data_IF_587758367897
#
_entry.id   IF_587758367897
#
_cell.length_a   1.000
_cell.length_b   1.000
_cell.length_c   1.000
_cell.angle_alpha   90.00
_cell.angle_beta   90.00
_cell.angle_gamma   90.00
#
_symmetry.space_group_name_H-M   'P 1'
#
loop_
_entity.id
_entity.type
_entity.pdbx_description
1 polymer ?
#
# COMPACT_ATOMS: atom_id res chain seq x y z
N UNK A 1 16.11 17.86 -12.63
CA UNK A 1 14.81 18.78 -12.40
C UNK A 1 13.93 18.56 -11.27
N UNK A 2 13.55 19.86 -10.24
CA UNK A 2 12.46 19.70 -9.07
C UNK A 2 11.58 18.99 -9.09
N UNK A 3 10.80 18.56 -8.33
CA UNK A 3 9.68 17.93 -7.93
C UNK A 3 9.09 19.02 -7.56
N UNK A 4 9.78 19.85 -6.50
CA UNK A 4 8.71 20.85 -5.81
C UNK A 4 8.89 22.08 -6.75
N UNK A 5 7.74 23.22 -6.73
CA UNK A 5 7.74 24.40 -7.46
C UNK A 5 7.51 25.32 -6.00
N UNK A 6 8.15 26.45 -6.05
CA UNK A 6 7.93 27.53 -5.20
C UNK A 6 6.40 27.64 -4.49
N UNK A 7 5.34 27.15 -5.37
CA UNK A 7 3.85 27.46 -5.00
C UNK A 7 3.93 26.59 -4.00
N UNK A 8 4.30 24.75 -4.00
CA UNK A 8 4.14 23.55 -3.13
C UNK A 8 5.14 24.03 -2.07
N UNK A 9 6.50 24.69 -2.50
CA UNK A 9 7.27 24.77 -0.47
C UNK A 9 6.41 25.69 -0.32
N UNK A 10 6.15 26.91 -0.49
CA UNK A 10 5.38 27.52 0.67
C UNK A 10 3.99 26.90 0.97
N UNK A 11 3.22 26.20 0.50
CA UNK A 11 2.13 25.05 1.10
C UNK A 11 2.58 24.30 2.15
N UNK A 12 3.63 23.53 2.37
CA UNK A 12 4.64 22.75 2.60
C UNK A 12 4.93 23.18 4.31
N UNK A 13 5.51 24.56 4.03
CA UNK A 13 5.75 25.31 5.34
C UNK A 13 4.45 25.89 6.19
N UNK A 14 3.35 25.73 5.90
CA UNK A 14 2.10 26.13 6.21
C UNK A 14 1.48 24.60 6.86
N UNK A 15 1.74 23.90 5.71
CA UNK A 15 1.09 22.33 6.80
C UNK A 15 1.29 21.84 8.15
N UNK A 16 0.17 21.39 8.50
CA UNK A 16 -0.21 21.08 10.04
C UNK A 16 -1.02 19.45 9.56
N UNK A 17 -0.57 18.45 10.41
CA UNK A 17 -1.32 17.04 10.55
C UNK A 17 -2.57 17.34 11.36
N UNK A 18 -3.27 16.47 10.60
CA UNK A 18 -4.19 16.34 11.17
C UNK A 18 -5.05 15.11 11.02
N UNK A 19 -5.35 13.86 12.06
CA UNK A 19 -5.71 12.57 11.90
C UNK A 19 -6.47 12.24 12.88
N UNK A 20 -7.99 11.82 12.78
CA UNK A 20 -8.80 11.08 13.38
C UNK A 20 -8.59 9.53 13.68
N UNK A 21 -8.56 8.81 14.99
CA UNK A 21 -8.54 7.54 14.90
C UNK A 21 -9.04 7.27 16.34
N UNK A 22 -10.78 6.05 15.83
CA UNK A 22 -11.59 6.22 16.84
C UNK A 22 -11.71 4.54 16.84
N UNK A 23 -10.70 4.01 16.31
CA UNK A 23 -11.23 2.09 16.45
C UNK A 23 -11.03 2.12 18.05
N UNK A 24 -12.09 1.39 18.44
CA UNK A 24 -12.07 0.86 19.92
C UNK A 24 -10.52 -0.22 19.73
N UNK A 25 -10.43 -1.19 18.75
CA UNK A 25 -8.83 -1.85 18.91
C UNK A 25 -8.23 -1.00 19.41
N UNK A 26 -7.71 0.09 18.54
CA UNK A 26 -6.46 1.07 18.16
C UNK A 26 -6.65 1.77 19.50
N UNK A 27 -7.30 2.59 19.79
CA UNK A 27 -7.83 3.48 21.31
C UNK A 27 -7.48 2.67 22.53
N UNK A 28 -8.11 1.03 22.56
CA UNK A 28 -7.79 0.50 23.89
C UNK A 28 -6.63 -0.24 23.80
N UNK A 29 -6.21 -1.02 22.81
CA UNK A 29 -5.31 -1.90 22.86
C UNK A 29 -3.81 -0.70 22.32
N UNK A 30 -4.00 -0.85 20.52
CA UNK A 30 -2.56 -0.38 20.41
C UNK A 30 -1.91 0.40 20.94
N UNK A 31 -2.64 1.82 21.04
CA UNK A 31 -1.78 2.77 21.36
C UNK A 31 -1.44 3.20 22.90
N UNK A 32 -2.03 2.31 23.80
CA UNK A 32 -1.43 2.01 25.39
C UNK A 32 -0.31 0.93 25.24
N UNK A 33 -0.11 -0.05 23.40
CA UNK A 33 0.96 -0.57 23.37
C UNK A 33 2.15 0.38 22.92
N UNK A 34 1.72 0.73 22.11
CA UNK A 34 2.78 1.72 21.28
C UNK A 34 3.50 2.68 22.21
N UNK A 35 2.46 3.63 22.96
CA UNK A 35 2.89 4.67 23.82
C UNK A 35 4.24 4.01 24.79
N UNK A 36 3.69 2.97 25.45
CA UNK A 36 4.45 1.77 26.69
C UNK A 36 5.93 1.68 25.60
N UNK A 37 6.07 0.77 24.15
CA UNK A 37 6.80 0.43 23.29
C UNK A 37 8.18 1.48 23.29
N UNK A 38 7.32 2.42 22.87
CA UNK A 38 7.91 3.74 21.91
C UNK A 38 8.56 4.71 23.22
N UNK A 39 8.52 4.60 24.48
CA UNK A 39 9.85 4.93 25.87
C UNK A 39 11.03 4.15 25.56
N UNK A 40 10.88 2.74 25.10
CA UNK A 40 12.29 2.21 25.17
C UNK A 40 13.30 2.36 23.61
N UNK A 41 12.56 3.39 22.96
CA UNK A 41 12.98 3.89 21.82
C UNK A 41 14.59 5.25 22.86
N UNK A 42 15.62 5.08 22.06
CA UNK A 42 16.22 5.84 22.38
C UNK A 42 15.85 7.52 21.47
N UNK A 43 16.72 8.51 22.43
CA UNK A 43 16.05 9.76 21.68
C UNK A 43 17.03 10.16 20.52
N UNK A 44 18.05 9.52 20.12
CA UNK A 44 18.32 9.84 19.04
C UNK A 44 17.77 9.41 17.57
N UNK A 45 16.86 8.44 17.58
CA UNK A 45 16.22 7.36 16.85
C UNK A 45 15.33 8.31 16.14
N UNK A 46 15.84 8.64 14.67
CA UNK A 46 14.65 9.16 14.11
C UNK A 46 13.41 8.41 13.60
N UNK A 47 11.94 9.43 13.95
CA UNK A 47 11.33 8.21 13.20
C UNK A 47 10.84 7.63 11.73
N UNK A 48 11.63 8.69 10.94
CA UNK A 48 11.55 8.12 9.67
C UNK A 48 12.56 6.72 9.13
N UNK A 49 13.50 6.45 10.66
CA UNK A 49 14.27 5.58 10.58
C UNK A 49 13.53 4.21 10.77
N UNK A 50 12.59 4.51 11.62
CA UNK A 50 12.11 3.16 12.29
C UNK A 50 10.78 2.87 11.46
N UNK A 51 9.83 3.93 10.54
CA UNK A 51 9.30 3.61 9.21
C UNK A 51 9.97 3.05 8.40
N UNK A 52 11.22 3.53 7.82
CA UNK A 52 11.82 2.75 6.76
C UNK A 52 12.10 1.45 7.35
N UNK A 53 12.84 0.98 8.67
CA UNK A 53 12.75 -0.24 9.15
C UNK A 53 11.51 -0.81 8.95
N UNK A 54 10.51 -0.50 9.40
CA UNK A 54 9.47 -1.84 8.97
C UNK A 54 8.63 -1.94 7.73
N UNK A 55 9.00 -0.78 7.20
CA UNK A 55 8.88 -0.99 5.32
C UNK A 55 9.82 -1.86 4.62
N UNK A 56 11.00 -2.17 5.36
CA UNK A 56 11.91 -3.41 4.91
C UNK A 56 11.59 -4.67 4.99
N UNK A 57 11.28 -4.72 6.32
CA UNK A 57 10.72 -5.69 6.56
C UNK A 57 8.73 -6.05 5.95
N UNK A 58 8.83 -5.21 5.70
CA UNK A 58 7.30 -5.92 4.80
C UNK A 58 7.42 -5.88 3.03
N UNK A 59 8.93 -5.52 2.78
CA UNK A 59 9.49 -5.86 1.70
C UNK A 59 10.16 -7.18 2.02
N UNK A 60 10.47 -7.78 2.91
CA UNK A 60 11.34 -9.12 3.09
C UNK A 60 10.07 -10.55 3.33
N UNK A 61 9.15 -9.94 3.86
CA UNK A 61 8.06 -10.82 4.12
C UNK A 61 7.48 -11.10 2.44
N UNK A 62 7.67 -10.25 1.81
CA UNK A 62 6.91 -10.46 0.67
C UNK A 62 7.69 -11.23 -0.30
N UNK A 63 9.15 -10.77 -0.40
CA UNK A 63 9.64 -11.72 -1.27
C UNK A 63 10.00 -12.83 -0.72
N UNK A 64 9.95 -13.05 0.86
CA UNK A 64 10.20 -14.16 1.32
C UNK A 64 8.94 -15.52 0.61
N UNK A 65 7.84 -14.75 0.68
CA UNK A 65 6.85 -15.64 0.21
C UNK A 65 6.93 -15.93 -1.36
N UNK A 66 7.13 -14.74 -2.05
CA UNK A 66 7.29 -15.22 -3.34
C UNK A 66 8.35 -15.92 -4.01
N UNK A 67 9.78 -15.94 -2.86
CA UNK A 67 10.53 -17.18 -3.35
C UNK A 67 10.02 -18.72 -3.31
N UNK A 68 9.22 -18.87 -2.06
CA UNK A 68 8.65 -20.16 -1.65
C UNK A 68 7.39 -20.68 -2.36
N UNK A 69 6.90 -19.30 -3.14
CA UNK A 69 5.39 -19.49 -3.40
C UNK A 69 5.43 -18.90 -4.72
N UNK A 70 6.06 -18.96 -5.75
CA UNK A 70 6.03 -18.11 -6.76
C UNK A 70 4.53 -17.86 -7.74
N UNK A 71 4.01 -18.82 -7.55
CA UNK A 71 2.28 -19.38 -8.84
C UNK A 71 0.91 -19.08 -7.52
N UNK A 72 1.05 -18.29 -6.03
CA UNK A 72 0.07 -18.38 -5.40
C UNK A 72 -0.62 -19.80 -5.66
N UNK A 73 0.19 -20.57 -5.41
CA UNK A 73 -0.27 -22.56 -5.47
C UNK A 73 0.40 -23.05 -4.34
N UNK A 74 0.04 -24.49 -4.20
CA UNK A 74 0.28 -25.33 -3.69
C UNK A 74 1.02 -24.68 -2.10
N UNK A 75 0.32 -24.20 -1.14
CA UNK A 75 0.40 -23.65 -0.03
C UNK A 75 1.34 -24.59 0.89
N UNK A 76 0.85 -25.88 0.71
CA UNK A 76 1.25 -26.91 1.56
C UNK A 76 2.77 -27.30 0.98
N UNK A 77 3.29 -27.18 0.57
CA UNK A 77 4.46 -27.21 -0.12
C UNK A 77 5.71 -26.47 0.42
N UNK A 78 5.40 -24.75 0.70
CA UNK A 78 6.02 -24.06 1.56
C UNK A 78 6.37 -24.52 2.55
N UNK A 79 7.81 -24.43 3.13
CA UNK A 79 8.17 -24.87 4.48
C UNK A 79 7.94 -23.84 5.90
N UNK A 80 7.46 -24.51 6.55
CA UNK A 80 6.46 -24.08 7.64
C UNK A 80 7.02 -22.88 8.43
N UNK A 81 8.34 -22.94 8.78
CA UNK A 81 9.15 -22.06 9.29
C UNK A 81 8.69 -20.86 8.59
N UNK A 82 8.19 -20.52 7.20
CA UNK A 82 8.15 -19.29 6.68
C UNK A 82 6.81 -18.38 6.75
N UNK A 83 6.12 -19.49 6.93
CA UNK A 83 5.11 -18.81 7.95
C UNK A 83 4.81 -17.81 9.89
N UNK A 84 6.26 -18.80 10.30
CA UNK A 84 6.47 -18.57 11.14
C UNK A 84 7.65 -16.86 11.03
N UNK A 85 8.37 -16.99 10.33
CA UNK A 85 9.02 -15.40 9.84
C UNK A 85 8.08 -13.84 9.00
N UNK A 86 7.16 -14.54 8.19
CA UNK A 86 6.23 -14.05 8.05
C UNK A 86 5.40 -12.97 9.01
N UNK A 87 5.36 -14.03 10.05
CA UNK A 87 4.27 -13.20 11.24
C UNK A 87 4.90 -12.42 11.77
N UNK A 88 6.32 -12.76 12.00
CA UNK A 88 6.86 -11.92 13.19
C UNK A 88 7.56 -10.55 12.56
N UNK A 89 7.56 -10.74 11.14
CA UNK A 89 7.69 -9.66 10.11
C UNK A 89 6.70 -8.98 9.86
N UNK A 90 5.44 -9.28 9.79
CA UNK A 90 4.37 -8.76 9.58
C UNK A 90 4.18 -7.65 10.94
N UNK A 91 4.04 -8.37 12.10
CA UNK A 91 3.84 -8.16 13.58
C UNK A 91 5.08 -6.91 14.04
N UNK A 92 6.62 -7.03 13.38
CA UNK A 92 7.18 -6.01 14.08
C UNK A 92 7.00 -4.75 13.18
N UNK A 93 6.98 -5.63 11.87
CA UNK A 93 6.63 -4.23 10.88
C UNK A 93 5.62 -3.18 11.02
N UNK A 94 4.30 -3.95 11.35
CA UNK A 94 3.19 -2.64 11.97
C UNK A 94 3.34 -2.14 13.27
N UNK A 95 4.36 -2.99 14.26
CA UNK A 95 4.63 -2.30 15.60
C UNK A 95 5.72 -1.12 15.19
N UNK A 96 6.84 -0.66 14.18
CA UNK A 96 7.24 -0.20 13.75
C UNK A 96 6.50 0.91 13.51
N UNK A 97 5.87 0.64 13.13
CA UNK A 97 4.45 1.75 11.57
C UNK A 97 3.92 2.76 12.89
N UNK A 98 3.13 1.90 13.86
CA UNK A 98 2.67 2.74 15.20
C UNK A 98 3.31 3.40 15.83
N UNK A 99 4.64 2.97 15.91
CA UNK A 99 5.44 4.03 17.00
C UNK A 99 6.10 4.96 16.48
N UNK A 100 6.11 5.03 15.24
CA UNK A 100 7.18 5.93 14.62
C UNK A 100 6.78 7.44 15.11
N UNK A 101 5.27 7.97 15.19
CA UNK A 101 4.49 8.70 15.26
C UNK A 101 4.74 9.20 16.56
N UNK A 102 4.40 8.08 17.45
CA UNK A 102 4.40 8.05 18.97
C UNK A 102 6.33 8.96 19.41
N UNK A 103 7.19 8.28 18.65
CA UNK A 103 8.48 8.91 18.73
C UNK A 103 8.93 9.96 18.49
N UNK A 104 7.88 10.40 17.13
CA UNK A 104 8.21 11.83 16.98
C UNK A 104 7.51 13.06 17.54
N UNK A 105 6.34 12.70 18.37
CA UNK A 105 5.41 13.61 19.16
C UNK A 105 6.36 13.60 20.44
N UNK A 106 7.19 12.80 20.65
CA UNK A 106 8.11 12.25 22.36
C UNK A 106 9.22 13.22 21.92
N UNK A 107 9.94 12.96 20.53
CA UNK A 107 11.73 13.97 20.26
C UNK A 107 10.97 15.17 20.02
N UNK A 108 9.51 15.66 19.65
CA UNK A 108 9.92 17.04 18.73
C UNK A 108 9.63 17.41 17.48
N UNK A 109 10.25 15.76 16.73
CA UNK A 109 10.05 16.20 15.67
C UNK A 109 9.28 15.68 14.57
N UNK A 110 7.80 15.86 14.87
CA UNK A 110 7.01 15.76 13.65
C UNK A 110 6.91 16.73 12.44
N UNK A 111 6.89 16.09 11.36
CA UNK A 111 7.02 16.93 10.35
C UNK A 111 6.08 16.43 8.91
N UNK A 112 5.97 17.10 8.37
CA UNK A 112 5.06 17.21 7.07
C UNK A 112 5.87 15.83 6.00
N UNK A 113 7.11 15.94 5.98
CA UNK A 113 8.08 14.81 5.50
C UNK A 113 8.18 13.59 6.15
N UNK A 114 8.18 13.13 7.66
CA UNK A 114 7.72 12.12 8.54
C UNK A 114 6.41 11.71 7.81
N UNK A 115 5.31 12.51 7.50
CA UNK A 115 3.97 12.22 6.88
C UNK A 115 4.14 11.41 5.62
N UNK A 116 4.59 12.03 4.85
CA UNK A 116 4.71 11.74 3.40
C UNK A 116 5.53 10.28 3.19
N UNK A 117 6.58 10.23 4.22
CA UNK A 117 7.71 9.10 4.27
C UNK A 117 6.67 7.71 4.98
N UNK A 118 6.27 7.84 6.02
CA UNK A 118 5.25 6.77 6.51
C UNK A 118 3.96 6.54 5.76
N UNK A 119 2.99 7.33 4.69
CA UNK A 119 2.04 7.33 4.17
C UNK A 119 2.25 6.62 3.06
N UNK A 120 3.82 7.00 2.47
CA UNK A 120 4.48 6.56 1.62
C UNK A 120 4.53 5.33 1.17
N UNK A 121 5.67 4.69 2.66
CA UNK A 121 5.65 3.22 2.99
C UNK A 121 4.69 2.40 2.91
N UNK A 122 3.56 2.93 3.29
CA UNK A 122 2.59 2.03 3.44
C UNK A 122 1.59 1.85 2.35
N UNK A 123 1.54 2.77 1.26
CA UNK A 123 0.77 2.86 -0.17
C UNK A 123 2.09 1.25 -0.86
N UNK A 124 3.01 1.01 -0.58
CA UNK A 124 3.29 -0.04 -0.95
C UNK A 124 3.24 -1.46 0.08
N UNK A 125 2.95 -1.76 1.32
CA UNK A 125 2.34 -2.50 2.28
C UNK A 125 1.39 -2.67 1.79
N UNK A 126 0.31 -2.00 1.11
CA UNK A 126 -0.95 -2.49 0.52
C UNK A 126 -0.91 -2.99 -0.48
N UNK A 127 0.18 -3.37 -1.28
CA UNK A 127 0.85 -4.70 -2.26
C UNK A 127 1.37 -5.93 -1.35
N UNK A 128 2.35 -5.61 -0.53
CA UNK A 128 3.36 -6.75 0.16
C UNK A 128 2.51 -7.40 0.93
N UNK A 129 1.34 -7.02 2.10
CA UNK A 129 0.94 -7.72 3.08
C UNK A 129 -0.40 -8.45 2.58
N UNK A 130 -0.98 -8.31 1.12
CA UNK A 130 -2.06 -8.66 0.78
C UNK A 130 -1.19 -9.92 -0.42
N UNK A 131 -0.19 -9.84 -1.30
CA UNK A 131 0.66 -10.90 -2.15
C UNK A 131 1.12 -11.35 -1.10
N UNK A 132 1.02 -11.15 0.44
CA UNK A 132 1.73 -12.77 1.51
C UNK A 132 0.59 -13.54 1.86
N UNK A 133 -0.84 -12.48 2.24
CA UNK A 133 -1.77 -13.61 2.29
C UNK A 133 -2.35 -14.33 1.13
N UNK A 134 -2.34 -14.01 0.18
CA UNK A 134 -2.45 -14.71 -1.38
C UNK A 134 -1.42 -15.85 -1.00
N UNK A 135 -0.34 -15.56 -1.10
CA UNK A 135 0.34 -16.82 -0.67
C UNK A 135 0.04 -18.06 0.03
N UNK A 136 -0.72 -17.29 1.29
CA UNK A 136 -1.06 -18.04 2.36
C UNK A 136 -1.98 -18.82 2.14
N UNK A 137 -3.32 -18.13 1.16
CA UNK A 137 -4.51 -18.66 0.92
C UNK A 137 -4.77 -19.23 -0.58
N UNK A 138 -3.69 -19.00 -1.55
CA UNK A 138 -3.43 -19.24 -3.00
C UNK A 138 -4.63 -20.10 -3.19
N UNK A 139 -5.30 -20.98 -2.76
CA UNK A 139 -5.99 -22.21 -3.11
C UNK A 139 -7.57 -22.05 -2.96
N UNK A 140 -7.44 -20.87 -2.50
CA UNK A 140 -8.79 -20.19 -1.98
C UNK A 140 -9.46 -18.98 -2.86
N UNK A 141 -8.21 -18.40 -3.75
CA UNK A 141 -8.58 -17.21 -4.15
C UNK A 141 -8.35 -17.49 -5.81
N UNK A 142 -9.03 -17.69 -6.59
CA UNK A 142 -8.75 -17.60 -8.46
C UNK A 142 -8.14 -15.93 -8.57
N UNK A 143 -6.84 -16.33 -9.46
CA UNK A 143 -6.20 -15.13 -10.09
C UNK A 143 -6.48 -13.60 -10.23
N UNK A 144 -7.60 -13.77 -10.71
CA UNK A 144 -8.95 -12.75 -11.03
C UNK A 144 -9.47 -11.98 -9.17
N UNK A 145 -9.60 -13.05 -8.49
CA UNK A 145 -10.01 -12.85 -7.20
C UNK A 145 -8.52 -11.60 -6.74
N UNK A 146 -7.48 -12.17 -6.67
CA UNK A 146 -6.33 -11.79 -6.13
C UNK A 146 -6.31 -10.62 -6.86
N UNK A 147 -6.52 -10.42 -7.98
CA UNK A 147 -6.96 -8.78 -9.13
C UNK A 147 -7.46 -7.66 -8.13
N UNK A 148 -8.68 -8.17 -7.84
CA UNK A 148 -9.70 -7.26 -7.85
C UNK A 148 -9.84 -7.09 -6.01
N UNK A 149 -9.34 -8.43 -5.32
CA UNK A 149 -8.52 -8.18 -3.73
C UNK A 149 -7.84 -6.55 -3.57
N UNK A 150 -6.90 -7.26 -4.14
CA UNK A 150 -5.59 -6.19 -4.33
C UNK A 150 -6.27 -4.77 -4.62
N UNK A 151 -6.83 -4.59 -5.82
CA UNK A 151 -7.55 -3.35 -6.12
C UNK A 151 -8.33 -2.76 -5.11
N UNK A 152 -9.69 -3.34 -4.04
CA UNK A 152 -10.20 -3.11 -3.06
C UNK A 152 -9.32 -2.81 -2.25
N UNK A 153 -8.03 -3.43 -2.36
CA UNK A 153 -7.27 -2.56 -0.74
C UNK A 153 -6.77 -1.43 -1.23
N UNK A 154 -6.06 -1.27 -2.20
CA UNK A 154 -5.17 -0.13 -2.43
C UNK A 154 -6.29 0.92 -2.97
N UNK A 155 -7.29 1.02 -3.57
CA UNK A 155 -8.54 2.16 -3.44
C UNK A 155 -9.22 2.20 -2.18
N UNK A 156 -9.19 1.36 -0.98
CA UNK A 156 -9.67 2.02 -0.08
C UNK A 156 -8.11 2.69 0.53
N UNK A 157 -7.25 2.61 0.72
CA UNK A 157 -6.30 3.39 0.69
C UNK A 157 -5.92 4.83 0.64
N UNK A 158 -6.49 4.41 -0.81
CA UNK A 158 -6.48 5.56 -1.53
C UNK A 158 -7.39 6.81 -1.32
N UNK A 159 -8.60 6.43 -1.55
CA UNK A 159 -10.03 6.64 -0.52
C UNK A 159 -9.63 7.80 0.62
N UNK A 160 -9.37 6.64 1.59
CA UNK A 160 -9.05 7.11 2.61
C UNK A 160 -7.69 8.57 2.84
N UNK A 161 -6.95 8.91 1.78
CA UNK A 161 -6.53 9.82 1.46
C UNK A 161 -6.89 10.93 0.44
N UNK A 162 -7.88 10.79 -0.17
CA UNK A 162 -8.44 11.65 -1.00
C UNK A 162 -9.83 11.99 -0.42
N UNK A 163 -10.33 11.28 0.49
CA UNK A 163 -11.10 11.91 1.84
C UNK A 163 -10.07 13.10 2.29
N UNK A 164 -8.91 12.71 2.64
CA UNK A 164 -8.05 13.95 4.15
C UNK A 164 -7.97 14.97 2.60
N UNK A 165 -7.33 14.91 1.53
CA UNK A 165 -7.47 15.55 0.37
C UNK A 165 -8.38 16.82 0.58
N UNK A 166 -9.75 16.36 0.53
CA UNK A 166 -10.91 16.99 0.53
C UNK A 166 -11.72 18.17 2.39
N UNK A 167 -10.84 17.03 3.02
CA UNK A 167 -11.52 17.71 4.14
C UNK A 167 -10.02 18.02 5.20
N UNK A 168 -9.42 18.17 4.83
CA UNK A 168 -7.81 18.22 5.39
C UNK A 168 -7.61 17.28 6.87
N UNK A 169 -8.58 16.09 6.80
CA UNK A 169 -8.33 15.34 8.00
C UNK A 169 -8.07 13.95 7.28
N UNK A 170 -7.32 13.16 7.77
CA UNK A 170 -7.06 11.76 8.17
C UNK A 170 -7.61 11.04 9.06
N UNK A 171 -8.94 10.11 8.17
CA UNK A 171 -9.65 9.21 9.27
C UNK A 171 -9.00 7.45 8.82
N UNK A 172 -8.66 7.01 10.06
CA UNK A 172 -8.18 5.93 9.75
C UNK A 172 -9.38 4.75 9.93
N UNK A 173 -9.34 3.93 8.94
CA UNK A 173 -9.97 2.78 9.13
C UNK A 173 -10.32 1.94 10.74
N UNK A 174 -11.50 2.02 10.90
CA UNK A 174 -11.45 1.18 12.62
C UNK A 174 -10.45 -0.50 12.14
N UNK A 175 -11.03 -1.69 11.35
CA UNK A 175 -10.58 -2.37 10.60
C UNK A 175 -8.97 -2.61 10.66
N UNK A 176 -7.92 -0.97 10.57
CA UNK A 176 -6.97 -1.43 9.98
C UNK A 176 -5.76 -1.88 10.81
N UNK A 177 -5.98 -1.28 12.26
CA UNK A 177 -5.04 -2.50 12.83
C UNK A 177 -5.12 -3.40 13.50
N UNK A 178 -6.79 -3.69 13.20
CA UNK A 178 -7.09 -5.06 13.88
C UNK A 178 -6.78 -6.01 12.58
N UNK A 179 -6.55 -5.62 11.40
CA UNK A 179 -6.54 -6.35 10.06
C UNK A 179 -5.20 -6.73 9.98
N UNK A 180 -3.99 -5.74 10.27
CA UNK A 180 -2.68 -6.02 10.43
C UNK A 180 -2.48 -7.00 11.24
N UNK A 181 -2.64 -6.55 12.44
CA UNK A 181 -2.25 -7.92 14.19
C UNK A 181 -3.24 -9.00 13.50
N UNK A 182 -4.37 -8.99 13.01
CA UNK A 182 -4.62 -10.15 12.61
C UNK A 182 -4.07 -11.11 11.96
N UNK A 183 -3.49 -10.70 10.28
CA UNK A 183 -2.86 -11.30 9.33
C UNK A 183 -1.30 -11.53 10.13
N UNK A 184 -1.02 -11.22 11.07
CA UNK A 184 0.07 -11.32 12.18
C UNK A 184 -0.34 -13.29 12.85
N UNK A 185 -0.97 -13.06 12.87
CA UNK A 185 -1.96 -13.94 14.04
C UNK A 185 -2.14 -15.13 12.87
N UNK A 186 -2.70 -14.50 11.54
CA UNK A 186 -3.21 -15.76 10.85
C UNK A 186 -1.61 -16.76 9.91
N UNK A 187 -0.89 -16.12 9.95
CA UNK A 187 0.59 -16.54 9.70
C UNK A 187 1.09 -17.44 10.75
N UNK A 188 0.99 -17.04 12.20
CA UNK A 188 1.42 -17.65 13.44
C UNK A 188 0.38 -19.18 13.55
N UNK A 189 -0.76 -19.03 13.23
CA UNK A 189 -1.85 -20.51 12.97
C UNK A 189 -1.03 -21.10 12.23
N UNK A 190 -0.93 -20.86 10.84
CA UNK A 190 -0.32 -21.52 9.73
C UNK A 190 0.53 -22.30 10.21
N UNK A 191 1.55 -21.80 10.80
CA UNK A 191 3.33 -22.43 11.58
C UNK A 191 2.45 -23.14 12.27
N UNK A 192 1.58 -23.25 13.47
CA UNK A 192 1.61 -24.30 14.62
C UNK A 192 0.32 -25.09 13.80
N UNK A 193 -0.71 -25.16 12.93
CA UNK A 193 -1.56 -25.36 12.76
C UNK A 193 -1.46 -26.31 10.93
N UNK A 194 -1.00 -25.97 10.21
CA UNK A 194 -0.81 -25.88 9.24
C UNK A 194 -1.49 -24.84 7.96
N UNK A 195 -1.55 -24.57 7.12
CA UNK A 195 -2.13 -23.58 5.88
C UNK A 195 -4.22 -23.94 6.12
N UNK A 196 -3.75 -25.41 6.25
CA UNK A 196 -5.11 -26.22 6.23
C UNK A 196 -6.54 -26.31 7.26
N UNK A 197 -5.46 -25.49 8.22
CA UNK A 197 -7.04 -25.15 9.36
C UNK A 197 -7.66 -23.77 9.17
N UNK A 198 -7.49 -22.73 7.93
CA UNK A 198 -7.96 -21.52 7.87
C UNK A 198 -8.96 -22.27 6.57
N UNK A 199 -9.28 -23.24 5.99
CA UNK A 199 -10.15 -23.88 5.24
C UNK A 199 -11.16 -24.64 5.49
N UNK A 200 -10.30 -25.32 7.14
CA UNK A 200 -11.41 -25.93 7.96
C UNK A 200 -12.94 -25.13 8.14
N UNK A 201 -13.72 -25.57 8.50
CA UNK A 201 -14.95 -24.78 8.51
C UNK A 201 -14.98 -24.76 9.89
N UNK A 202 -15.53 -23.66 10.51
CA UNK A 202 -15.79 -23.17 11.78
C UNK A 202 -17.06 -23.17 12.13
N UNK A 203 -17.57 -22.35 11.28
CA UNK A 203 -19.38 -21.92 11.86
C UNK A 203 -19.87 -21.56 11.36
N UNK A 204 -21.38 -22.90 11.06
CA UNK A 204 -22.38 -22.86 9.87
C UNK A 204 -22.13 -22.89 8.63
N UNK A 205 -20.50 -23.81 8.73
CA UNK A 205 -20.01 -24.34 7.51
C UNK A 205 -18.98 -23.50 6.63
N UNK A 206 -18.77 -22.06 7.27
CA UNK A 206 -17.86 -20.82 7.14
C UNK A 206 -16.31 -21.50 7.25
N UNK A 207 -15.52 -21.56 6.39
CA UNK A 207 -13.90 -21.36 6.91
C UNK A 207 -13.42 -20.08 7.38
N UNK A 208 -12.51 -20.21 8.00
CA UNK A 208 -11.44 -18.71 8.16
C UNK A 208 -11.57 -17.69 7.12
N UNK A 209 -10.93 -18.82 6.01
CA UNK A 209 -9.87 -17.88 4.83
C UNK A 209 -11.44 -17.60 3.97
N UNK A 210 -12.61 -18.39 3.94
CA UNK A 210 -13.38 -17.72 3.69
C UNK A 210 -14.61 -16.89 3.83
N UNK A 211 -14.32 -16.45 5.33
CA UNK A 211 -15.14 -15.32 5.77
C UNK A 211 -13.93 -14.10 5.77
N UNK A 212 -12.38 -14.41 5.61
CA UNK A 212 -11.28 -13.40 5.46
C UNK A 212 -11.86 -12.95 4.10
N UNK A 213 -11.98 -13.74 2.86
CA UNK A 213 -12.34 -13.85 1.64
C UNK A 213 -13.71 -12.32 1.45
N UNK A 214 -14.65 -13.16 1.88
CA UNK A 214 -15.59 -12.08 2.09
C UNK A 214 -15.24 -10.75 2.73
N UNK A 215 -14.67 -10.57 3.99
CA UNK A 215 -14.45 -9.70 4.26
C UNK A 215 -13.75 -8.63 3.58
N UNK A 216 -12.71 -8.92 2.81
CA UNK A 216 -11.92 -8.14 1.88
C UNK A 216 -12.74 -7.61 0.74
N UNK A 217 -13.65 -8.23 0.70
CA UNK A 217 -14.52 -7.89 -1.04
C UNK A 217 -15.52 -6.78 -0.24
N UNK A 218 -15.87 -6.84 0.58
CA UNK A 218 -17.06 -5.86 1.55
C UNK A 218 -16.27 -5.22 1.93
N UNK A 219 -15.35 -4.96 2.62
CA UNK A 219 -14.43 -3.81 3.26
C UNK A 219 -14.59 -2.50 2.50
N UNK A 220 -14.69 -2.07 1.45
CA UNK A 220 -15.12 -0.68 0.68
C UNK A 220 -16.40 -0.59 0.84
N UNK A 221 -17.16 -0.98 1.56
CA UNK A 221 -18.18 -0.46 1.47
C UNK A 221 -18.55 -0.25 3.16
N UNK A 222 -17.73 -0.92 4.52
CA UNK A 222 -17.75 -0.51 5.76
C UNK A 222 -16.57 0.55 5.87
N UNK A 223 -15.43 0.61 5.29
CA UNK A 223 -14.53 1.22 5.69
C UNK A 223 -15.01 2.97 5.14
N UNK A 224 -16.00 3.06 4.33
CA UNK A 224 -15.51 4.08 3.02
C UNK A 224 -16.94 4.96 3.19
N UNK A 225 -17.74 5.03 4.38
CA UNK A 225 -18.78 5.94 4.57
C UNK A 225 -17.89 7.23 4.88
N UNK A 226 -18.71 8.36 4.18
CA UNK A 226 -17.58 9.79 4.73
C UNK A 226 -18.11 10.36 5.59
N UNK A 227 -17.27 10.60 6.46
CA UNK A 227 -17.26 11.33 7.97
C UNK A 227 -17.40 12.69 7.95
N UNK A 228 -17.47 13.35 6.69
CA UNK A 228 -17.85 14.80 6.85
C UNK A 228 -18.22 15.21 5.38
N UNK A 229 -19.20 16.65 5.03
CA UNK A 229 -19.95 17.05 3.94
C UNK A 229 -18.59 16.87 2.69
N UNK A 230 -19.09 16.27 1.69
CA UNK A 230 -17.44 16.51 0.45
C UNK A 230 -17.07 18.04 0.05
N UNK A 231 -17.48 18.91 0.64
CA UNK A 231 -16.92 20.38 -0.54
C UNK A 231 -16.66 21.63 0.14
N UNK A 232 -15.26 21.34 0.50
CA UNK A 232 -14.48 22.61 1.35
C UNK A 232 -14.26 23.70 0.42
N UNK A 233 -15.46 23.96 -0.50
CA UNK A 233 -15.79 24.93 -1.84
C UNK A 233 -14.68 24.53 -3.15
N UNK A 234 -13.76 23.29 -2.86
CA UNK A 234 -12.81 22.81 -3.97
C UNK A 234 -14.20 22.64 -5.81
N UNK A 235 -15.54 22.37 -5.21
CA UNK A 235 -16.30 22.25 -6.65
C UNK A 235 -15.99 20.63 -6.88
N UNK A 236 -17.52 20.27 -7.82
CA UNK A 236 -17.28 19.10 -8.51
C UNK A 236 -15.65 18.51 -8.89
N UNK A 237 -15.39 19.65 -9.98
CA UNK A 237 -13.77 19.09 -10.73
C UNK A 237 -12.96 19.17 -9.83
N UNK A 238 -12.36 19.79 -8.47
CA UNK A 238 -12.08 19.55 -7.79
C UNK A 238 -11.75 18.35 -7.03
N UNK A 239 -13.09 17.54 -6.35
CA UNK A 239 -13.27 16.34 -5.70
C UNK A 239 -12.83 14.85 -6.54
N UNK A 240 -13.01 15.76 -8.02
CA UNK A 240 -13.15 14.14 -9.20
C UNK A 240 -11.23 13.95 -9.57
N UNK A 241 -10.52 15.52 -9.47
CA UNK A 241 -9.35 15.32 -9.96
C UNK A 241 -8.44 14.26 -9.43
N UNK A 242 -8.29 14.20 -8.12
CA UNK A 242 -7.32 12.99 -7.89
C UNK A 242 -7.98 11.49 -8.29
N UNK A 243 -9.08 11.13 -8.65
CA UNK A 243 -9.81 9.66 -8.70
C UNK A 243 -8.99 9.48 -10.28
N UNK A 244 -9.39 10.70 -11.01
CA UNK A 244 -8.61 10.15 -12.75
C UNK A 244 -7.95 9.53 -12.70
N UNK A 245 -6.30 9.54 -12.32
CA UNK A 245 -5.26 8.69 -12.66
C UNK A 245 -5.44 7.04 -12.22
N UNK A 246 -6.22 6.71 -11.32
CA UNK A 246 -6.18 5.33 -10.46
C UNK A 246 -7.59 5.02 -11.09
N UNK A 247 -8.32 5.76 -11.90
CA UNK A 247 -9.36 5.06 -12.92
C UNK A 247 -9.08 4.79 -14.01
N UNK A 248 -7.70 6.10 -14.46
CA UNK A 248 -7.37 5.12 -16.15
C UNK A 248 -6.57 3.82 -15.31
N UNK A 249 -6.16 3.84 -14.48
CA UNK A 249 -4.76 2.70 -13.95
C UNK A 249 -6.17 1.46 -13.83
N UNK A 250 -7.18 1.88 -12.97
CA UNK A 250 -8.39 0.48 -13.53
C UNK A 250 -8.56 0.05 -14.57
N UNK A 251 -8.83 1.28 -15.07
CA UNK A 251 -9.48 0.47 -16.62
C UNK A 251 -8.22 0.22 -17.56
N UNK A 252 -7.27 0.42 -17.73
CA UNK A 252 -6.37 -0.18 -18.61
C UNK A 252 -5.35 -1.78 -17.80
N UNK A 253 -6.21 -1.53 -16.71
CA UNK A 253 -5.00 -2.92 -15.49
C UNK A 253 -6.85 -3.72 -16.42
N UNK A 254 -7.46 -3.38 -16.27
CA UNK A 254 -8.70 -4.57 -16.16
C UNK A 254 -8.76 -5.13 -18.00
N UNK A 255 -8.39 -3.72 -19.00
CA UNK A 255 -8.39 -4.42 -20.17
C UNK A 255 -7.39 -5.22 -20.38
N UNK A 256 -6.32 -5.16 -19.91
CA UNK A 256 -4.91 -5.74 -20.05
C UNK A 256 -5.19 -7.52 -19.64
N UNK A 257 -5.85 -7.28 -18.46
CA UNK A 257 -6.09 -8.13 -17.19
C UNK A 257 -7.56 -9.55 -18.49
N UNK A 258 -8.13 -8.44 -19.19
CA UNK A 258 -9.13 -9.46 -20.07
C UNK A 258 -8.91 -9.87 -21.52
N UNK A 259 -7.90 -8.80 -22.24
CA UNK A 259 -7.54 -8.68 -23.48
C UNK A 259 -5.93 -9.49 -23.92
N UNK A 260 -5.59 -9.50 -22.79
CA UNK A 260 -3.91 -10.39 -22.39
C UNK A 260 -4.13 -11.23 -23.36
N UNK A 261 -3.33 -11.50 -24.84
CA UNK A 261 -3.29 -12.71 -25.32
C UNK A 261 -2.70 -14.20 -25.20
N UNK A 262 -1.63 -13.79 -24.77
CA UNK A 262 -0.83 -14.60 -23.07
C UNK A 262 -1.47 -15.23 -22.31
N UNK A 263 -2.58 -14.23 -21.89
CA UNK A 263 -2.92 -14.91 -20.28
C UNK A 263 -2.15 -14.54 -19.14
N UNK A 264 -1.55 -13.21 -19.63
CA UNK A 264 -0.63 -12.83 -18.61
C UNK A 264 -0.92 -12.68 -17.30
N UNK A 265 -2.29 -12.23 -16.56
CA UNK A 265 -2.26 -12.47 -15.50
C UNK A 265 -2.20 -13.54 -14.57
N UNK A 266 -3.08 -14.75 -15.44
CA UNK A 266 -2.95 -16.23 -14.44
C UNK A 266 -1.24 -16.91 -14.66
N UNK A 267 -0.42 -16.41 -15.79
CA UNK A 267 0.78 -17.03 -15.80
C UNK A 267 1.58 -16.14 -15.23
N UNK A 268 2.03 -14.81 -14.88
CA UNK A 268 2.47 -14.06 -14.49
C UNK A 268 1.97 -13.61 -13.42
N UNK A 269 0.79 -13.97 -12.37
CA UNK A 269 -0.08 -12.93 -11.42
C UNK A 269 0.99 -12.33 -10.46
N UNK A 270 1.87 -11.97 -10.14
CA UNK A 270 2.93 -12.05 -8.86
C UNK A 270 3.30 -10.47 -9.48
N UNK A 271 3.77 -10.79 -10.88
CA UNK A 271 4.46 -9.76 -11.73
C UNK A 271 3.56 -8.78 -12.08
N UNK A 272 2.39 -8.85 -12.13
CA UNK A 272 0.97 -8.11 -12.73
C UNK A 272 0.56 -7.30 -11.69
N UNK A 273 0.46 -7.95 -10.74
CA UNK A 273 0.21 -7.08 -9.44
C UNK A 273 1.30 -6.23 -8.75
N UNK A 274 2.49 -6.59 -8.72
CA UNK A 274 3.69 -6.00 -8.20
C UNK A 274 3.51 -4.37 -9.30
N UNK A 275 3.76 -5.08 -10.85
CA UNK A 275 3.74 -3.73 -11.45
C UNK A 275 2.68 -2.75 -11.28
N UNK A 276 1.67 -3.09 -11.83
CA UNK A 276 -0.01 -2.07 -10.84
C UNK A 276 0.27 -1.75 -10.04
N UNK A 277 0.66 -2.46 -8.64
CA UNK A 277 0.39 -1.72 -7.44
C UNK A 277 2.15 -0.67 -6.93
N UNK A 278 3.00 -0.97 -7.93
CA UNK A 278 4.19 -0.19 -7.77
C UNK A 278 3.15 1.85 -8.25
N UNK A 279 2.26 1.02 -9.43
CA UNK A 279 2.21 2.44 -10.21
C UNK A 279 1.02 3.10 -9.35
N UNK A 280 0.20 2.41 -9.07
CA UNK A 280 -0.55 3.30 -7.44
C UNK A 280 -0.69 3.42 -6.74
N UNK A 281 0.33 2.96 -5.80
CA UNK A 281 1.52 3.75 -4.95
C UNK A 281 2.18 4.94 -5.19
N UNK A 282 2.84 4.66 -6.54
CA UNK A 282 3.31 6.17 -7.22
C UNK A 282 1.78 7.35 -7.48
N UNK A 283 1.09 6.59 -7.89
CA UNK A 283 -0.50 7.63 -7.85
C UNK A 283 -1.12 8.28 -6.81
N UNK A 284 -0.64 7.89 -5.36
CA UNK A 284 -0.93 7.45 -4.35
C UNK A 284 0.01 8.79 -3.44
N UNK A 285 1.47 8.45 -3.82
CA UNK A 285 2.33 9.86 -3.44
C UNK A 285 2.18 10.54 -3.58
N UNK A 286 2.08 10.80 -5.12
CA UNK A 286 1.70 12.04 -6.04
C UNK A 286 0.50 13.01 -5.12
N UNK A 287 -1.09 12.18 -4.75
CA UNK A 287 -1.50 12.04 -4.04
C UNK A 287 -1.07 13.62 -2.25
N UNK A 288 -0.57 12.56 -1.84
CA UNK A 288 0.03 12.87 -0.34
C UNK A 288 0.76 14.22 -0.64
N UNK A 289 1.64 14.10 -1.45
CA UNK A 289 2.31 15.75 -1.96
C UNK A 289 1.58 16.58 -2.14
N UNK A 290 0.86 16.49 -3.33
CA UNK A 290 -0.44 17.45 -3.31
C UNK A 290 -1.28 17.99 -1.84
N UNK A 291 -1.57 17.25 -1.40
CA UNK A 291 -1.69 17.50 -0.14
C UNK A 291 -1.06 18.30 0.76
N UNK A 292 -0.11 17.65 1.35
CA UNK A 292 1.03 18.17 2.31
C UNK A 292 1.31 19.68 1.20
N UNK A 293 1.41 20.28 0.17
CA UNK A 293 1.42 21.37 0.01
C UNK A 293 0.56 22.45 -0.29
N UNK A 294 -0.64 21.64 -0.48
CA UNK A 294 -2.13 22.47 -0.45
C UNK A 294 -2.11 22.70 -1.98
N UNK A 295 -1.60 22.25 -3.00
CA UNK A 295 -2.03 22.44 -4.30
C UNK A 295 -2.89 21.38 -5.00
N UNK A 296 -3.10 21.86 -6.27
CA UNK A 296 -4.23 20.34 -6.76
C UNK A 296 -3.26 19.59 -7.08
N UNK A 297 -3.74 18.17 -7.06
CA UNK A 297 -3.49 17.32 -7.40
C UNK A 297 -3.28 16.56 -8.60
N UNK A 298 -2.33 15.97 -9.00
CA UNK A 298 -2.39 16.03 -10.57
C UNK A 298 -3.06 14.64 -11.15
N UNK A 299 -3.73 15.22 -12.52
CA UNK A 299 -4.34 14.85 -12.94
C UNK A 299 -4.37 13.44 -14.25
N UNK A 300 -2.69 13.88 -14.47
CA UNK A 300 -1.74 12.72 -14.98
C UNK A 300 -0.80 12.69 -14.26
N UNK A 301 -0.26 11.38 -14.49
CA UNK A 301 0.82 10.21 -13.69
C UNK A 301 1.33 9.45 -15.25
N UNK A 302 2.74 9.86 -15.07
CA UNK A 302 3.88 9.11 -15.98
C UNK A 302 3.46 8.13 -16.57
N UNK A 303 3.55 7.01 -15.25
CA UNK A 303 3.57 5.67 -15.03
C UNK A 303 2.44 5.30 -15.42
N UNK A 304 0.88 5.85 -15.33
CA UNK A 304 -0.24 5.45 -15.73
C UNK A 304 -0.43 5.52 -17.42
N UNK A 305 0.08 6.70 -17.78
CA UNK A 305 0.26 6.75 -19.29
C UNK A 305 0.72 5.79 -20.07
N UNK A 306 2.05 5.47 -19.78
CA UNK A 306 3.34 4.30 -19.70
C UNK A 306 2.20 3.17 -19.82
N UNK A 307 1.75 3.09 -18.80
CA UNK A 307 1.08 1.73 -18.71
C UNK A 307 -0.01 1.41 -19.68
N UNK A 308 -0.85 2.37 -19.14
CA UNK A 308 -2.02 2.29 -20.69
C UNK A 308 -1.39 2.12 -22.40
N UNK A 309 -1.01 3.00 -22.75
CA UNK A 309 -0.03 2.96 -23.97
C UNK A 309 0.37 1.60 -24.13
N UNK A 310 1.09 1.23 -23.52
CA UNK A 310 1.60 -0.51 -23.36
C UNK A 310 0.29 -1.08 -23.32
N UNK A 311 -0.67 -1.22 -22.68
CA UNK A 311 -1.81 -2.05 -22.54
C UNK A 311 -2.12 -2.42 -23.99
N UNK A 312 -2.29 -0.84 -24.48
CA UNK A 312 -3.19 -0.61 -25.72
C UNK A 312 -2.50 -1.32 -26.87
N UNK A 313 -1.40 -1.20 -27.19
CA UNK A 313 -0.60 -1.21 -27.88
C UNK A 313 -0.69 -3.22 -27.98
N UNK A 314 -0.43 -3.49 -26.79
CA UNK A 314 -0.23 -5.52 -26.79
C UNK A 314 -1.64 -6.11 -26.73
N UNK A 315 -2.79 -5.47 -26.30
CA UNK A 315 -3.72 -5.94 -26.38
C UNK A 315 -4.88 -5.36 -27.51
N UNK A 316 -4.22 -4.49 -28.45
CA UNK A 316 -4.92 -4.11 -29.32
C UNK A 316 -4.14 -3.59 -30.89
N UNK A 317 -2.85 -3.45 -30.77
CA UNK A 317 -2.13 -2.73 -31.65
C UNK A 317 -1.96 -3.81 -32.83
N UNK A 318 -1.92 -5.38 -32.45
CA UNK A 318 -1.10 -6.07 -33.12
C UNK A 318 -1.70 -7.61 -32.86
N UNK A 319 -2.04 -8.51 -33.79
CA UNK A 319 -2.07 -9.84 -33.40
C UNK A 319 -0.75 -10.57 -32.94
N UNK A 320 -0.65 -10.24 -31.52
CA UNK A 320 0.43 -10.95 -31.06
C UNK A 320 0.11 -12.35 -30.46
N UNK A 321 0.89 -13.50 -31.18
CA UNK A 321 0.92 -14.88 -31.16
C UNK A 321 0.56 -15.04 -29.31
N UNK A 322 -0.57 -16.36 -29.04
CA UNK A 322 -0.86 -16.61 -27.55
C UNK A 322 0.83 -17.04 -27.03
N UNK A 323 1.88 -17.59 -27.19
CA UNK A 323 3.09 -17.90 -27.00
C UNK A 323 4.32 -17.13 -27.32
N UNK A 324 4.04 -15.52 -27.66
CA UNK A 324 4.97 -14.92 -27.93
C UNK A 324 5.17 -14.38 -26.69
N UNK A 325 6.92 -14.13 -27.18
CA UNK A 325 7.50 -13.74 -25.39
C UNK A 325 7.41 -12.33 -24.55
N UNK A 326 7.15 -11.30 -25.84
CA UNK A 326 6.86 -10.10 -26.09
C UNK A 326 6.15 -9.74 -24.87
N UNK A 327 4.96 -10.42 -24.98
CA UNK A 327 3.81 -9.78 -23.38
C UNK A 327 4.45 -9.37 -22.83
N UNK A 328 5.20 -10.88 -21.58
CA UNK A 328 5.37 -11.14 -20.44
C UNK A 328 6.58 -10.47 -20.33
N UNK A 329 7.60 -10.04 -21.52
CA UNK A 329 8.73 -9.65 -21.61
C UNK A 329 8.73 -8.12 -21.24
N UNK A 330 7.47 -7.51 -21.88
CA UNK A 330 6.88 -5.64 -22.26
C UNK A 330 6.61 -5.93 -20.30
N UNK A 331 5.83 -6.75 -19.64
CA UNK A 331 5.44 -6.60 -18.27
C UNK A 331 6.42 -6.48 -17.54
N UNK A 332 7.96 -7.42 -17.62
CA UNK A 332 8.77 -7.35 -16.79
C UNK A 332 9.98 -6.46 -16.72
N UNK A 333 9.63 -5.91 -18.47
CA UNK A 333 10.53 -4.71 -18.64
C UNK A 333 9.76 -3.02 -17.90
N UNK A 334 8.53 -3.23 -18.30
CA UNK A 334 7.55 -1.98 -17.50
C UNK A 334 8.19 -2.36 -15.58
N UNK A 335 7.99 -3.10 -15.09
CA UNK A 335 7.97 -3.63 -13.88
C UNK A 335 9.15 -3.28 -13.27
N UNK A 336 10.35 -2.96 -14.01
CA UNK A 336 11.85 -2.71 -13.55
C UNK A 336 11.87 -1.20 -13.29
N UNK A 337 11.20 -0.78 -14.75
CA UNK A 337 11.43 0.69 -15.18
C UNK A 337 10.66 1.34 -13.87
N UNK A 338 8.96 1.11 -13.49
CA UNK A 338 8.56 2.10 -13.30
C UNK A 338 9.09 1.48 -11.50
N UNK A 339 9.33 0.20 -11.09
CA UNK A 339 10.11 0.34 -9.85
C UNK A 339 11.15 1.33 -9.38
N UNK A 340 11.94 1.26 -10.32
CA UNK A 340 13.01 2.48 -10.52
C UNK A 340 12.54 3.50 -10.43
N UNK A 341 12.01 4.30 -11.46
CA UNK A 341 11.08 5.68 -11.19
C UNK A 341 10.27 6.23 -10.31
N UNK A 342 10.05 5.35 -9.63
CA UNK A 342 9.13 5.36 -8.33
C UNK A 342 10.17 5.30 -6.50
N UNK A 343 11.26 4.21 -6.91
CA UNK A 343 12.25 4.50 -6.01
C UNK A 343 13.13 6.06 -6.27
N UNK A 344 13.49 6.03 -7.45
CA UNK A 344 13.77 7.38 -7.97
C UNK A 344 13.18 8.97 -7.51
N UNK A 345 11.58 8.87 -7.53
CA UNK A 345 10.48 9.96 -7.42
C UNK A 345 10.73 10.00 -5.59
N UNK A 346 10.65 9.00 -5.02
CA UNK A 346 11.17 9.02 -3.39
C UNK A 346 12.06 9.74 -3.07
N UNK A 347 13.25 8.97 -3.56
CA UNK A 347 14.62 9.61 -3.09
C UNK A 347 14.66 11.21 -3.43
N UNK A 348 14.09 11.53 -4.71
CA UNK A 348 13.95 13.47 -5.01
C UNK A 348 13.23 13.64 -4.25
N UNK A 349 12.05 13.60 -3.64
CA UNK A 349 10.85 14.78 -2.95
C UNK A 349 11.51 13.99 -1.72
N UNK A 350 11.57 13.34 -1.36
CA UNK A 350 12.31 13.19 0.13
C UNK A 350 13.30 14.17 0.79
N UNK A 351 14.09 14.22 -0.10
CA UNK A 351 15.33 15.15 -0.06
C UNK A 351 14.95 16.50 -0.45
N UNK A 352 14.25 16.71 -1.53
CA UNK A 352 13.89 18.32 -1.48
C UNK A 352 12.72 18.72 -0.31
N UNK A 353 11.99 17.88 0.14
CA UNK A 353 11.31 18.24 1.07
C UNK A 353 11.93 18.43 2.41
N UNK A 354 13.23 17.56 2.56
CA UNK A 354 14.34 17.63 3.69
C UNK A 354 14.48 18.75 4.12
N UNK A 355 15.52 19.44 2.38
CA UNK A 355 16.26 20.41 2.43
C UNK A 355 15.10 21.68 2.76
N UNK A 356 14.05 21.75 1.85
CA UNK A 356 13.18 22.79 2.20
C UNK A 356 12.91 23.08 3.64
N UNK A 357 12.60 22.16 4.53
CA UNK A 357 12.56 21.83 5.93
C UNK A 357 13.75 22.18 7.19
N UNK A 358 15.12 21.65 6.39
CA UNK A 358 16.06 21.73 6.75
C UNK A 358 16.17 20.55 8.49
N UNK A 359 15.29 19.28 7.67
CA UNK A 359 15.43 18.60 8.18
C UNK A 359 16.38 17.23 7.92
N UNK A 360 17.18 16.21 8.68
CA UNK A 360 17.73 15.12 8.57
C UNK A 360 16.98 13.95 8.12
N UNK A 361 17.15 13.76 7.17
CA UNK A 361 15.92 12.12 7.25
C UNK A 361 15.99 10.90 8.53
N UNK A 362 17.60 11.14 8.26
CA UNK A 362 17.23 9.72 9.26
C UNK A 362 18.13 10.15 10.69
N UNK A 363 18.13 11.44 10.91
CA UNK A 363 18.58 11.69 12.46
C UNK A 363 17.87 13.05 12.53
N UNK A 364 17.88 12.74 14.09
CA UNK A 364 17.23 13.94 15.08
C UNK A 364 18.37 15.05 15.28
N UNK A 365 18.29 16.10 15.18
CA UNK A 365 19.22 17.12 15.35
C UNK A 365 18.72 17.80 16.47
N UNK A 366 19.09 17.89 17.72
CA UNK A 366 19.09 18.30 19.34
C UNK A 366 19.29 19.63 19.31
#
# INVERSE_FOLDING_TARGET
MHQLSDKMISGLKTYKYSCVDNSPFSTYIMHPFWDWLSQFYPVWLAPNLITFTGFLLTVAHYFLTCFYNPNFSATNNVPVWVWLVTSFLVFIAHTLDGTDGKQARRTKSSSALGELFDHGCDSWVCLFLPGSMFSLLGDVYTTREMFIGQWVLIVSFLLSHWEKYITGVLFLPWTFDTSQTAVAVVFLLAYWFSPTILIEPIVYGWSAAAIFKYTLFFSLYFVHIPKQPWYRGLGLTGVLKPLFPVAVLLLSSSLWASYSPSNLLDKHTRVFLFCWGTIASNVICHLIVAQLCHVPAPIHNKEVHLYSMITSVVCFGFPLSKNSPTEYISLYMLTAFVTLDHIYYAYQVVNEIASCLHIKVFSITQ
#
